data_IF_397601497397
#
_entry.id   IF_397601497397
#
_cell.length_a   1.000
_cell.length_b   1.000
_cell.length_c   1.000
_cell.angle_alpha   90.00
_cell.angle_beta   90.00
_cell.angle_gamma   90.00
#
_symmetry.space_group_name_H-M   'P 1'
#
loop_
_entity.id
_entity.type
_entity.pdbx_description
1 polymer ?
#
# COMPACT_ATOMS: atom_id res chain seq x y z
N UNK A 1 18.78 -23.42 33.11
CA UNK A 1 19.27 -22.32 33.54
C UNK A 1 19.08 -21.20 32.91
N UNK A 2 18.59 -19.88 33.58
CA UNK A 2 18.87 -18.59 33.31
C UNK A 2 20.24 -17.99 32.64
N UNK A 3 20.66 -17.67 31.51
CA UNK A 3 21.97 -17.19 31.00
C UNK A 3 22.04 -15.93 31.93
N UNK A 4 23.79 -15.75 32.45
CA UNK A 4 23.74 -14.54 33.39
C UNK A 4 24.24 -13.53 32.57
N UNK A 5 23.28 -12.02 32.75
CA UNK A 5 23.55 -10.72 31.82
C UNK A 5 24.26 -10.28 32.46
N UNK A 6 24.79 -9.55 31.72
CA UNK A 6 25.30 -7.54 32.21
C UNK A 6 25.09 -6.07 31.34
N UNK A 7 24.78 -5.76 31.76
CA UNK A 7 24.27 -4.45 31.25
C UNK A 7 25.71 -4.42 30.17
N UNK A 8 25.31 -3.64 28.72
CA UNK A 8 25.60 -3.54 27.73
C UNK A 8 26.57 -1.88 27.88
N UNK A 9 26.06 -1.48 28.19
CA UNK A 9 26.17 0.19 28.45
C UNK A 9 25.56 0.68 26.86
N UNK A 10 24.33 0.15 26.43
CA UNK A 10 24.30 0.50 25.18
C UNK A 10 22.98 0.63 25.18
N UNK A 11 21.75 2.30 25.14
CA UNK A 11 20.61 2.33 25.78
C UNK A 11 19.54 1.56 24.99
N UNK A 12 19.41 1.32 23.84
CA UNK A 12 18.69 0.66 22.83
C UNK A 12 19.12 -1.04 22.80
N UNK A 13 19.96 -1.43 23.34
CA UNK A 13 20.41 -2.90 23.57
C UNK A 13 19.69 -3.03 24.80
N UNK A 14 20.39 -2.78 26.14
CA UNK A 14 20.36 -2.50 27.01
C UNK A 14 21.32 -4.22 27.70
N UNK A 15 20.65 -4.78 28.55
CA UNK A 15 21.37 -6.22 29.02
C UNK A 15 21.78 -7.40 27.79
N UNK A 16 22.46 -8.30 28.04
CA UNK A 16 23.63 -8.74 27.14
C UNK A 16 23.77 -9.93 27.92
N UNK A 17 24.01 -11.45 27.34
CA UNK A 17 24.65 -12.25 27.92
C UNK A 17 26.60 -11.72 28.33
N UNK A 18 26.69 -12.30 29.29
CA UNK A 18 28.20 -12.23 30.38
C UNK A 18 29.04 -12.34 29.46
N UNK A 19 29.28 -13.33 28.53
CA UNK A 19 30.28 -13.90 27.72
C UNK A 19 30.42 -12.90 26.71
N UNK A 20 29.45 -12.03 26.43
CA UNK A 20 29.70 -11.24 25.17
C UNK A 20 30.81 -10.00 25.07
N UNK A 21 31.02 -9.45 24.28
CA UNK A 21 31.50 -7.88 24.66
C UNK A 21 31.07 -7.26 23.58
N UNK A 22 31.45 -5.81 24.40
CA UNK A 22 31.57 -4.31 23.61
C UNK A 22 32.28 -3.90 22.73
N UNK A 23 32.19 -3.81 21.71
CA UNK A 23 33.48 -3.36 20.93
C UNK A 23 32.97 -1.30 20.00
N UNK A 24 33.67 -0.82 19.44
CA UNK A 24 33.42 0.02 18.59
C UNK A 24 33.23 -0.71 17.17
N UNK A 25 32.15 -0.62 16.06
CA UNK A 25 32.01 -1.05 14.36
C UNK A 25 33.49 -1.01 14.06
N UNK A 26 34.19 -0.01 14.46
CA UNK A 26 35.73 -0.35 13.36
C UNK A 26 36.49 -0.77 14.02
N UNK A 27 36.35 -1.90 14.62
CA UNK A 27 36.97 -3.33 15.36
C UNK A 27 36.36 -4.02 14.47
N UNK A 28 35.48 -4.31 14.27
CA UNK A 28 34.50 -5.87 14.06
C UNK A 28 34.50 -5.41 12.34
N UNK A 29 34.19 -4.18 11.67
CA UNK A 29 34.05 -3.97 10.32
C UNK A 29 35.28 -2.74 9.29
N UNK A 30 35.12 -2.87 8.79
CA UNK A 30 36.08 -2.06 8.12
C UNK A 30 35.23 -1.37 6.45
N UNK A 31 35.08 -0.03 6.00
CA UNK A 31 34.96 0.45 4.46
C UNK A 31 35.69 0.01 3.23
N UNK A 32 34.90 -0.76 2.63
CA UNK A 32 35.87 -0.88 1.36
C UNK A 32 34.94 -0.09 0.16
N UNK A 33 35.75 0.78 -0.57
CA UNK A 33 35.38 1.40 -1.57
C UNK A 33 36.11 0.76 -3.01
N UNK A 34 35.54 0.10 -4.11
CA UNK A 34 36.20 0.13 -5.05
C UNK A 34 35.19 0.80 -6.02
N UNK A 35 35.68 1.71 -7.26
CA UNK A 35 35.21 2.41 -7.92
C UNK A 35 35.25 1.78 -9.84
N UNK A 36 34.19 1.65 -10.61
CA UNK A 36 33.78 1.49 -11.61
C UNK A 36 34.28 2.45 -12.29
N UNK A 37 35.35 2.54 -13.47
CA UNK A 37 35.65 3.34 -14.17
C UNK A 37 34.75 3.39 -15.25
N UNK A 38 34.29 2.40 -15.43
CA UNK A 38 33.63 1.89 -17.28
C UNK A 38 32.28 1.41 -16.79
N UNK A 39 31.45 1.10 -16.94
CA UNK A 39 30.15 0.34 -17.34
C UNK A 39 30.18 -0.86 -18.20
N UNK A 40 30.33 -2.09 -17.40
CA UNK A 40 30.46 -3.17 -18.75
C UNK A 40 29.15 -4.10 -18.78
N UNK A 41 27.90 -3.50 -18.20
CA UNK A 41 26.94 -4.24 -18.53
C UNK A 41 26.87 -5.28 -16.92
N UNK A 42 27.02 -4.83 -15.63
CA UNK A 42 27.30 -5.38 -14.57
C UNK A 42 25.61 -4.94 -14.02
N UNK A 43 25.24 -6.00 -13.07
CA UNK A 43 24.07 -6.03 -12.09
C UNK A 43 24.09 -4.34 -11.57
N UNK A 44 23.55 -3.45 -11.30
CA UNK A 44 22.99 -2.48 -10.68
C UNK A 44 22.07 -2.95 -9.44
N UNK A 45 22.43 -2.10 -8.26
CA UNK A 45 22.21 -2.97 -7.25
C UNK A 45 21.68 -1.88 -6.62
N UNK A 46 19.97 -2.12 -5.43
CA UNK A 46 19.78 -0.76 -4.86
C UNK A 46 19.34 -1.41 -3.57
N UNK A 47 19.52 -0.78 -2.48
CA UNK A 47 19.33 -0.76 -0.87
C UNK A 47 17.69 -0.06 -1.01
N UNK A 48 16.85 -1.48 -0.47
CA UNK A 48 15.19 -1.05 -0.65
C UNK A 48 15.02 -1.38 0.90
N UNK A 49 13.87 -1.19 1.31
CA UNK A 49 12.88 -1.85 2.44
C UNK A 49 13.13 -3.23 2.33
N UNK A 50 13.13 -4.03 0.67
CA UNK A 50 13.41 -5.68 0.81
C UNK A 50 14.64 -6.03 1.22
N UNK A 51 16.19 -4.94 1.17
CA UNK A 51 16.95 -5.66 1.11
C UNK A 51 18.36 -5.25 0.00
N UNK A 52 19.33 -5.22 -0.14
CA UNK A 52 19.87 -5.16 -1.79
C UNK A 52 19.05 -6.14 -2.35
N UNK A 53 18.87 -5.51 -3.83
CA UNK A 53 18.46 -6.35 -4.64
C UNK A 53 18.72 -5.37 -6.24
N UNK A 54 18.78 -6.70 -6.97
CA UNK A 54 18.87 -6.28 -7.96
C UNK A 54 17.58 -4.73 -8.98
N UNK A 55 18.17 -4.22 -9.65
CA UNK A 55 17.41 -3.30 -10.31
C UNK A 55 16.88 -3.85 -11.97
N UNK A 56 15.23 -3.37 -12.10
CA UNK A 56 15.05 -3.81 -13.38
C UNK A 56 15.61 -2.51 -13.80
N UNK A 57 16.25 -2.62 -15.26
CA UNK A 57 16.84 -1.72 -16.06
C UNK A 57 15.62 -1.45 -17.39
N UNK A 58 15.36 -2.49 -17.64
CA UNK A 58 14.32 -2.50 -18.56
C UNK A 58 12.73 -2.03 -18.31
N UNK A 59 12.48 -1.93 -17.17
CA UNK A 59 11.33 -1.18 -15.96
C UNK A 59 11.77 -0.37 -15.07
N UNK A 60 12.58 0.81 -15.45
CA UNK A 60 12.90 1.46 -14.46
C UNK A 60 12.16 2.17 -13.29
N UNK A 61 12.19 2.13 -12.13
CA UNK A 61 11.33 2.49 -10.75
C UNK A 61 12.34 3.53 -10.68
N UNK A 62 11.40 4.96 -10.78
CA UNK A 62 12.52 6.06 -10.15
C UNK A 62 13.52 6.54 -10.80
N UNK A 63 14.16 7.67 -10.17
CA UNK A 63 15.04 8.01 -11.35
C UNK A 63 16.42 7.57 -12.00
N UNK A 64 16.82 7.52 -12.85
CA UNK A 64 18.30 6.41 -13.02
C UNK A 64 18.86 7.84 -14.15
N UNK A 65 20.64 7.49 -13.65
CA UNK A 65 21.38 8.19 -14.16
C UNK A 65 21.39 8.21 -15.52
N UNK A 66 22.09 8.75 -16.39
CA UNK A 66 22.98 8.63 -17.60
C UNK A 66 23.48 7.29 -17.92
N UNK A 67 24.44 7.20 -17.12
CA UNK A 67 25.49 6.19 -17.10
C UNK A 67 25.62 5.56 -15.33
N UNK A 68 26.22 4.30 -15.76
CA UNK A 68 26.61 3.84 -14.51
C UNK A 68 28.25 3.54 -14.06
N UNK A 69 28.80 4.45 -14.86
CA UNK A 69 30.44 5.02 -15.13
C UNK A 69 30.40 5.65 -13.63
N UNK A 70 31.53 5.59 -12.86
CA UNK A 70 32.15 5.74 -11.38
C UNK A 70 31.07 5.26 -10.39
N UNK A 71 30.11 4.01 -10.89
CA UNK A 71 29.10 3.38 -9.42
C UNK A 71 30.35 2.79 -8.86
N UNK A 72 30.10 2.23 -7.71
CA UNK A 72 30.95 1.08 -6.74
C UNK A 72 31.07 -0.24 -7.09
N UNK A 73 31.85 -0.97 -7.14
CA UNK A 73 31.35 -2.90 -7.05
C UNK A 73 31.64 -2.48 -5.50
N UNK A 74 30.31 -4.09 -4.90
CA UNK A 74 29.88 -3.75 -4.69
C UNK A 74 29.96 -5.63 -4.04
N UNK A 75 30.82 -6.52 -3.27
CA UNK A 75 30.77 -7.94 -3.27
C UNK A 75 29.87 -8.87 -2.30
N UNK A 76 29.11 -9.82 -2.91
CA UNK A 76 29.19 -10.62 -1.88
C UNK A 76 29.46 -10.95 -0.56
N UNK A 77 28.67 -11.17 0.31
CA UNK A 77 28.80 -11.07 1.70
C UNK A 77 28.96 -10.08 2.65
N UNK A 78 29.16 -8.98 1.90
CA UNK A 78 29.47 -7.50 2.86
C UNK A 78 28.08 -7.10 2.92
N UNK A 79 28.02 -5.92 4.16
CA UNK A 79 26.78 -5.12 4.33
C UNK A 79 26.45 -3.59 3.25
N UNK A 80 25.67 -3.11 3.26
CA UNK A 80 25.62 -1.97 2.47
C UNK A 80 25.01 -1.00 3.13
N UNK A 81 25.39 0.21 3.84
CA UNK A 81 24.93 1.56 4.44
C UNK A 81 24.53 2.59 3.42
N UNK A 82 23.38 3.22 3.83
CA UNK A 82 22.70 4.73 3.96
C UNK A 82 23.30 5.16 4.75
N UNK A 83 24.29 6.05 4.73
CA UNK A 83 24.53 6.73 6.23
C UNK A 83 24.08 8.77 6.34
N UNK A 84 23.58 8.74 4.97
CA UNK A 84 23.06 9.97 4.58
C UNK A 84 21.46 10.27 4.20
N UNK A 85 21.15 11.40 4.73
CA UNK A 85 19.72 11.35 4.98
C UNK A 85 18.48 10.30 5.62
N UNK A 86 19.44 10.11 6.75
CA UNK A 86 18.44 8.77 7.54
C UNK A 86 17.29 9.05 8.01
N UNK A 87 16.83 10.48 8.23
CA UNK A 87 15.40 10.80 8.63
C UNK A 87 14.81 10.19 7.27
N UNK A 88 14.93 10.48 6.09
CA UNK A 88 14.18 10.42 4.92
C UNK A 88 14.29 8.92 4.20
N UNK A 89 14.98 8.30 4.46
CA UNK A 89 15.65 6.73 3.57
C UNK A 89 14.53 5.65 4.89
N UNK A 90 13.89 4.98 4.33
CA UNK A 90 13.14 3.91 4.94
C UNK A 90 14.14 2.98 5.19
N UNK A 91 15.37 2.60 4.69
CA UNK A 91 16.17 1.40 5.35
C UNK A 91 17.54 2.17 4.94
N UNK A 92 18.05 1.50 5.75
CA UNK A 92 19.68 2.24 5.98
C UNK A 92 20.54 1.37 5.94
N UNK A 93 20.24 -0.06 6.05
CA UNK A 93 20.98 -1.58 5.74
C UNK A 93 20.80 -2.45 5.58
N UNK A 94 21.64 -3.05 4.60
CA UNK A 94 21.35 -4.15 3.94
C UNK A 94 22.36 -5.16 3.67
N UNK A 95 22.29 -6.34 3.68
CA UNK A 95 23.15 -7.65 3.09
C UNK A 95 23.58 -7.71 1.53
N UNK A 96 24.53 -7.42 1.18
CA UNK A 96 24.84 -7.75 0.00
C UNK A 96 24.75 -9.51 -0.76
N UNK A 97 23.81 -9.57 -1.31
CA UNK A 97 23.70 -11.17 -1.68
C UNK A 97 24.18 -11.90 -3.18
N UNK A 98 24.37 -10.06 -3.91
CA UNK A 98 25.19 -10.77 -5.19
C UNK A 98 26.05 -9.59 -5.38
N UNK A 99 27.22 -9.98 -6.04
CA UNK A 99 28.23 -8.88 -6.56
C UNK A 99 27.19 -8.10 -7.50
N UNK A 100 27.69 -6.67 -7.89
CA UNK A 100 27.30 -6.11 -8.75
C UNK A 100 27.56 -4.66 -8.65
N UNK A 101 27.10 -3.42 -9.05
CA UNK A 101 27.06 -1.90 -8.52
C UNK A 101 26.20 -1.26 -8.29
N UNK A 102 26.77 -0.60 -7.30
CA UNK A 102 25.68 0.70 -6.69
C UNK A 102 25.95 2.00 -6.87
N UNK A 103 24.98 2.95 -6.37
CA UNK A 103 25.67 4.46 -6.15
C UNK A 103 27.00 4.51 -5.22
N UNK A 104 27.68 5.22 -5.88
CA UNK A 104 28.89 5.29 -4.40
C UNK A 104 28.77 6.43 -3.40
N UNK A 105 27.51 6.85 -3.30
CA UNK A 105 26.91 7.44 -1.98
C UNK A 105 26.17 6.06 -0.99
N UNK A 106 26.31 4.99 -1.36
CA UNK A 106 26.32 4.17 -0.41
C UNK A 106 28.07 3.69 0.30
N UNK A 107 27.52 3.31 1.30
CA UNK A 107 28.91 2.87 2.13
C UNK A 107 28.94 1.32 2.34
N UNK A 108 30.13 0.70 1.53
CA UNK A 108 30.04 -0.70 1.58
C UNK A 108 31.34 -1.15 2.96
N UNK A 109 30.63 -2.11 3.47
CA UNK A 109 31.45 -2.87 4.66
C UNK A 109 31.95 -4.21 5.05
N UNK A 110 33.40 -4.53 4.97
CA UNK A 110 33.28 -5.93 4.93
C UNK A 110 33.97 -6.22 6.27
N UNK A 111 33.65 -7.58 7.34
CA UNK A 111 33.82 -7.89 8.34
C UNK A 111 35.07 -7.93 8.38
N UNK A 112 35.72 -7.60 9.71
CA UNK A 112 36.95 -8.42 9.88
C UNK A 112 37.51 -9.18 11.39
N UNK A 113 37.74 -10.43 10.36
CA UNK A 113 38.55 -11.72 11.31
C UNK A 113 37.36 -12.56 10.66
N UNK A 114 36.41 -13.43 11.89
CA UNK A 114 35.91 -14.20 11.53
C UNK A 114 33.99 -13.35 11.80
N UNK A 115 34.08 -12.37 12.01
CA UNK A 115 32.48 -11.87 12.53
C UNK A 115 31.73 -12.24 11.28
N UNK A 116 30.18 -12.82 11.38
CA UNK A 116 29.28 -13.07 10.92
C UNK A 116 28.63 -11.53 10.35
N UNK A 117 28.73 -11.33 8.62
CA UNK A 117 28.31 -10.32 8.13
C UNK A 117 26.34 -10.17 8.40
N UNK A 118 25.97 -11.34 8.31
CA UNK A 118 24.58 -11.42 8.48
C UNK A 118 23.73 -11.51 9.59
N UNK A 119 24.54 -12.00 10.73
CA UNK A 119 24.51 -11.59 12.07
C UNK A 119 23.94 -9.89 11.99
N UNK A 120 25.35 -9.62 11.36
CA UNK A 120 25.71 -8.09 11.64
C UNK A 120 24.58 -7.38 10.88
N UNK A 121 24.03 -7.73 9.82
CA UNK A 121 22.75 -7.25 8.99
C UNK A 121 21.59 -7.53 10.16
N UNK A 122 20.99 -7.77 10.23
CA UNK A 122 20.28 -7.92 11.81
C UNK A 122 20.20 -7.40 12.67
N UNK A 123 21.46 -6.92 13.48
CA UNK A 123 21.92 -6.61 14.64
C UNK A 123 21.22 -4.80 13.89
N UNK A 124 22.07 -4.89 12.91
CA UNK A 124 22.01 -3.13 11.97
C UNK A 124 20.40 -2.85 11.89
N UNK A 125 19.98 -3.72 11.29
CA UNK A 125 18.50 -3.89 10.86
C UNK A 125 17.48 -3.46 12.15
N UNK A 126 17.83 -4.16 13.43
CA UNK A 126 17.20 -3.87 14.45
C UNK A 126 17.17 -2.45 14.68
N UNK A 127 18.37 -1.96 14.53
CA UNK A 127 18.92 -0.34 15.05
C UNK A 127 18.26 0.56 14.24
N UNK A 128 18.35 -0.15 12.41
CA UNK A 128 17.63 1.12 12.03
C UNK A 128 15.95 1.40 11.69
N UNK A 129 15.59 0.02 12.17
CA UNK A 129 14.42 -0.05 12.56
C UNK A 129 13.25 0.81 13.45
N UNK A 130 14.35 0.89 14.66
CA UNK A 130 14.26 1.85 15.66
C UNK A 130 14.67 3.45 15.55
N UNK A 131 14.90 3.91 14.54
CA UNK A 131 16.12 4.72 13.85
C UNK A 131 17.02 5.23 15.12
N UNK A 132 17.37 4.94 15.00
CA UNK A 132 18.66 4.64 16.31
C UNK A 132 19.58 5.36 16.10
N UNK A 133 19.99 5.44 14.88
CA UNK A 133 21.00 6.06 13.98
C UNK A 133 20.81 7.73 13.75
N UNK A 134 19.20 7.99 13.76
CA UNK A 134 19.30 9.04 13.61
C UNK A 134 19.22 10.38 14.90
N UNK A 135 19.43 9.54 16.54
CA UNK A 135 19.60 10.25 17.19
C UNK A 135 21.15 10.46 17.18
N UNK A 136 21.96 9.71 16.72
CA UNK A 136 23.55 9.54 16.38
C UNK A 136 24.16 10.75 15.60
N UNK A 137 22.95 11.35 14.59
CA UNK A 137 23.33 11.66 13.21
C UNK A 137 23.29 13.43 13.66
N UNK A 138 24.48 14.37 14.04
CA UNK A 138 24.91 15.71 14.10
C UNK A 138 24.39 16.93 13.59
N UNK A 139 24.38 16.86 11.89
CA UNK A 139 24.66 17.44 10.76
C UNK A 139 22.95 17.73 10.56
N UNK A 140 22.61 18.60 9.80
CA UNK A 140 21.74 19.09 9.05
C UNK A 140 21.03 18.39 8.26
N UNK A 141 21.81 17.38 7.54
CA UNK A 141 21.18 16.20 6.82
C UNK A 141 20.84 14.50 7.41
N UNK A 142 20.93 14.76 8.85
CA UNK A 142 20.65 13.68 9.24
C UNK A 142 21.64 11.98 9.17
N UNK A 143 22.70 12.98 8.78
CA UNK A 143 24.13 11.94 8.11
C UNK A 143 24.84 11.21 9.58
N UNK A 144 25.57 10.38 8.86
CA UNK A 144 26.89 10.11 9.69
C UNK A 144 28.15 9.81 8.80
N UNK A 145 29.12 10.30 9.46
CA UNK A 145 30.50 10.13 8.92
C UNK A 145 30.82 9.07 8.89
N UNK A 146 32.03 8.00 8.31
CA UNK A 146 32.45 6.77 8.61
C UNK A 146 32.84 6.93 9.67
N UNK A 147 33.50 8.03 10.36
CA UNK A 147 34.29 7.95 11.58
C UNK A 147 33.10 7.58 12.70
N UNK A 148 31.94 8.56 12.27
CA UNK A 148 31.18 8.58 13.70
C UNK A 148 30.73 7.21 13.52
N UNK A 149 30.08 6.52 12.46
CA UNK A 149 30.00 5.11 12.83
C UNK A 149 30.26 4.12 13.37
N UNK A 150 32.19 4.18 12.89
CA UNK A 150 32.89 3.35 13.58
C UNK A 150 33.16 3.75 14.67
N UNK A 151 33.13 4.47 15.33
CA UNK A 151 32.86 5.12 16.78
C UNK A 151 31.48 4.40 17.80
N UNK A 152 30.32 4.08 16.77
CA UNK A 152 29.17 3.54 17.68
C UNK A 152 29.48 2.00 18.09
N UNK A 153 29.44 1.83 19.63
CA UNK A 153 29.28 1.05 20.11
C UNK A 153 28.42 -0.25 19.69
N UNK A 154 28.74 -1.53 19.50
CA UNK A 154 28.03 -2.44 19.14
C UNK A 154 28.47 -3.94 20.16
N UNK A 155 27.80 -4.95 20.14
CA UNK A 155 27.93 -5.96 20.48
C UNK A 155 28.99 -7.23 19.51
N UNK A 156 29.48 -7.76 20.85
CA UNK A 156 29.89 -9.31 19.51
C UNK A 156 29.93 -10.52 20.49
N UNK A 157 28.90 -11.16 19.77
CA UNK A 157 28.81 -12.51 20.61
C UNK A 157 30.00 -13.42 20.15
N UNK A 158 30.54 -14.76 20.47
CA UNK A 158 31.01 -16.10 20.22
C UNK A 158 31.09 -16.19 18.83
N UNK A 159 31.76 -16.29 17.69
CA UNK A 159 31.65 -16.72 16.33
C UNK A 159 30.47 -17.40 16.09
N UNK A 160 30.77 -19.03 16.84
CA UNK A 160 29.66 -19.79 16.67
C UNK A 160 27.69 -19.50 17.21
N UNK A 161 27.92 -18.21 18.26
CA UNK A 161 26.90 -17.94 18.44
C UNK A 161 26.24 -16.79 17.33
N UNK A 162 27.05 -15.71 16.75
CA UNK A 162 27.00 -15.28 15.01
C UNK A 162 26.13 -16.05 14.45
N UNK A 163 26.50 -17.33 14.04
CA UNK A 163 26.59 -18.21 13.22
C UNK A 163 25.00 -18.56 13.42
N UNK A 164 25.09 -19.78 14.31
CA UNK A 164 23.99 -20.18 15.15
C UNK A 164 22.57 -18.87 14.95
N UNK A 165 22.68 -17.78 15.34
CA UNK A 165 21.48 -16.62 15.26
C UNK A 165 21.60 -16.81 14.51
N UNK A 166 22.35 -15.85 12.91
CA UNK A 166 22.18 -15.98 11.98
C UNK A 166 21.16 -17.04 10.76
N UNK A 167 21.45 -18.18 11.22
CA UNK A 167 20.64 -19.02 10.53
C UNK A 167 19.55 -19.69 11.00
N UNK A 168 19.31 -19.43 12.29
CA UNK A 168 17.91 -19.58 12.45
C UNK A 168 17.30 -18.49 12.25
N UNK A 169 17.76 -16.98 12.22
CA UNK A 169 16.62 -15.68 11.75
C UNK A 169 16.42 -16.24 10.52
N UNK A 170 17.73 -16.07 9.46
CA UNK A 170 17.31 -16.53 8.13
C UNK A 170 16.34 -17.69 8.01
N UNK A 171 16.32 -18.62 8.24
CA UNK A 171 15.09 -19.91 8.37
C UNK A 171 13.86 -19.08 8.63
N UNK A 172 13.57 -18.79 10.54
CA UNK A 172 12.14 -18.12 10.88
C UNK A 172 11.80 -17.21 10.06
N UNK A 173 12.94 -16.03 9.31
CA UNK A 173 12.19 -14.72 8.97
C UNK A 173 11.89 -15.74 7.24
N UNK A 174 12.64 -16.17 6.70
CA UNK A 174 11.90 -16.70 5.75
C UNK A 174 10.81 -17.37 5.41
N UNK A 175 10.24 -18.02 6.42
CA UNK A 175 8.81 -19.14 6.86
C UNK A 175 8.23 -17.35 7.39
N UNK A 176 8.06 -16.60 7.86
CA UNK A 176 7.38 -15.22 8.12
C UNK A 176 7.20 -14.73 6.71
N UNK A 177 8.11 -14.22 6.11
CA UNK A 177 7.88 -13.43 5.03
C UNK A 177 7.36 -13.79 4.04
N UNK A 178 7.39 -16.00 3.54
CA UNK A 178 6.14 -16.59 2.90
C UNK A 178 4.84 -16.48 3.43
N UNK A 179 4.50 -16.47 4.76
CA UNK A 179 3.13 -16.25 4.95
C UNK A 179 2.74 -15.07 4.78
N UNK A 180 3.34 -14.06 5.01
CA UNK A 180 3.27 -12.63 5.02
C UNK A 180 2.55 -12.36 3.10
N UNK A 181 3.46 -12.88 2.77
CA UNK A 181 3.33 -12.91 0.70
C UNK A 181 2.49 -13.42 0.50
N UNK A 182 2.07 -15.10 1.03
CA UNK A 182 0.66 -15.46 0.62
C UNK A 182 -0.49 -15.18 1.51
N UNK A 183 -0.46 -14.16 2.34
CA UNK A 183 -1.43 -13.77 2.74
C UNK A 183 -1.64 -12.43 2.16
N UNK A 184 -0.66 -11.47 1.43
CA UNK A 184 -1.12 -10.58 0.60
C UNK A 184 -1.43 -10.63 -0.76
N UNK A 185 -1.29 -12.16 -1.16
CA UNK A 185 -1.63 -12.42 -2.39
C UNK A 185 -3.35 -12.75 -2.23
N UNK A 186 -3.66 -13.86 -1.24
CA UNK A 186 -5.34 -14.15 -0.59
C UNK A 186 -5.76 -12.28 -0.30
N UNK A 187 -5.67 -11.58 0.15
CA UNK A 187 -6.30 -10.32 0.47
C UNK A 187 -6.94 -9.99 -1.23
N UNK A 188 -5.79 -10.02 -2.52
CA UNK A 188 -5.97 -9.66 -3.53
C UNK A 188 -6.72 -10.72 -4.56
N UNK A 189 -7.19 -11.70 -4.33
CA UNK A 189 -7.75 -12.71 -4.57
C UNK A 189 -9.42 -12.26 -4.21
N UNK A 190 -9.28 -11.79 -3.09
CA UNK A 190 -10.65 -11.67 -2.42
C UNK A 190 -11.40 -10.03 -2.48
N UNK A 191 -10.48 -9.12 -2.90
CA UNK A 191 -10.61 -8.05 -3.38
C UNK A 191 -11.44 -8.34 -4.93
N UNK A 192 -10.55 -9.02 -5.70
CA UNK A 192 -11.27 -9.15 -7.27
C UNK A 192 -12.16 -10.78 -7.41
N UNK A 193 -12.45 -11.47 -5.99
CA UNK A 193 -13.58 -11.94 -5.65
C UNK A 193 -14.92 -10.99 -5.75
N UNK A 194 -15.07 -10.08 -4.68
CA UNK A 194 -16.07 -8.95 -4.03
C UNK A 194 -16.28 -8.31 -5.43
N UNK A 195 -15.50 -8.47 -6.69
CA UNK A 195 -15.69 -7.26 -7.78
C UNK A 195 -16.52 -8.42 -8.38
N UNK A 196 -16.03 -9.33 -8.54
CA UNK A 196 -17.08 -10.29 -9.98
C UNK A 196 -18.15 -10.95 -9.09
N UNK A 197 -18.37 -11.21 -7.68
CA UNK A 197 -19.83 -11.04 -6.93
C UNK A 197 -20.69 -9.97 -7.51
N UNK A 198 -20.36 -8.59 -6.88
CA UNK A 198 -20.39 -7.90 -7.35
C UNK A 198 -21.61 -7.76 -8.62
N UNK A 199 -20.30 -7.79 -9.55
CA UNK A 199 -20.51 -7.95 -11.22
C UNK A 199 -21.96 -8.85 -11.48
N UNK A 200 -21.46 -10.17 -10.80
CA UNK A 200 -22.36 -10.93 -11.54
C UNK A 200 -23.50 -11.35 -10.96
N UNK A 201 -24.15 -10.90 -9.76
CA UNK A 201 -25.44 -10.94 -8.82
C UNK A 201 -26.01 -9.63 -9.49
N UNK A 202 -25.40 -8.22 -9.82
CA UNK A 202 -26.11 -7.26 -10.41
C UNK A 202 -26.89 -6.93 -11.64
N UNK A 203 -26.30 -8.21 -12.56
CA UNK A 203 -26.92 -8.28 -13.69
C UNK A 203 -26.99 -9.77 -14.67
N UNK A 204 -27.11 -10.55 -13.17
CA UNK A 204 -27.23 -12.00 -13.30
C UNK A 204 -28.39 -12.59 -12.29
N UNK A 205 -29.12 -11.91 -11.14
CA UNK A 205 -29.27 -12.17 -10.02
C UNK A 205 -29.04 -12.82 -9.17
N UNK A 206 -29.97 -13.71 -8.29
CA UNK A 206 -29.05 -14.55 -7.35
C UNK A 206 -29.92 -16.18 -7.64
N UNK A 207 -30.68 -16.34 -8.96
CA UNK A 207 -30.96 -17.50 -8.98
C UNK A 207 -29.88 -18.21 -10.04
N UNK A 208 -29.31 -18.76 -10.15
CA UNK A 208 -28.27 -19.23 -10.76
C UNK A 208 -28.83 -20.43 -12.25
N UNK A 209 -30.13 -20.93 -11.79
CA UNK A 209 -30.55 -21.74 -13.03
C UNK A 209 -31.78 -20.69 -14.13
N UNK A 210 -31.75 -19.09 -13.50
CA UNK A 210 -32.55 -18.88 -14.41
C UNK A 210 -32.26 -18.82 -15.69
N UNK A 211 -33.14 -18.79 -17.14
CA UNK A 211 -32.87 -18.74 -17.83
C UNK A 211 -32.35 -17.28 -18.38
N UNK A 212 -31.18 -16.80 -19.29
CA UNK A 212 -30.34 -15.63 -19.18
C UNK A 212 -31.02 -15.15 -20.92
N UNK A 213 -30.83 -13.78 -20.92
CA UNK A 213 -31.01 -13.27 -22.96
C UNK A 213 -29.96 -12.24 -22.90
N UNK A 214 -29.29 -12.07 -23.69
CA UNK A 214 -28.20 -10.62 -24.34
C UNK A 214 -29.68 -9.30 -24.13
N UNK A 215 -28.96 -8.49 -22.92
CA UNK A 215 -29.60 -7.37 -22.78
C UNK A 215 -29.46 -6.62 -23.81
N UNK A 216 -28.36 -6.59 -24.55
CA UNK A 216 -28.72 -5.34 -25.95
C UNK A 216 -27.86 -4.56 -25.43
N UNK A 217 -27.34 -4.61 -24.56
CA UNK A 217 -25.54 -3.63 -23.47
C UNK A 217 -24.74 -4.22 -23.50
N UNK A 218 -23.69 -3.76 -24.16
CA UNK A 218 -22.48 -4.82 -24.04
C UNK A 218 -21.60 -4.78 -23.06
N UNK A 219 -21.94 -3.49 -21.86
CA UNK A 219 -21.07 -3.47 -20.54
C UNK A 219 -22.18 -4.49 -19.12
N UNK A 220 -23.42 -4.78 -19.87
CA UNK A 220 -24.24 -5.36 -18.74
C UNK A 220 -24.07 -6.79 -19.36
N UNK A 221 -23.77 -7.42 -20.74
CA UNK A 221 -24.57 -8.58 -20.80
C UNK A 221 -25.44 -9.44 -20.67
N UNK A 222 -25.22 -10.50 -20.42
CA UNK A 222 -26.42 -11.29 -20.02
C UNK A 222 -27.24 -11.28 -18.97
N UNK A 223 -28.91 -10.88 -19.01
CA UNK A 223 -29.80 -10.92 -17.73
C UNK A 223 -30.43 -11.64 -17.82
N UNK A 224 -31.24 -12.04 -17.06
CA UNK A 224 -32.40 -12.82 -16.49
C UNK A 224 -33.60 -12.11 -17.18
N UNK A 225 -34.52 -13.36 -18.16
CA UNK A 225 -35.19 -13.20 -19.32
C UNK A 225 -36.28 -12.29 -19.03
N UNK A 226 -36.99 -12.19 -17.34
CA UNK A 226 -37.74 -11.46 -17.08
C UNK A 226 -37.07 -10.25 -16.73
N UNK A 227 -35.67 -9.82 -16.89
CA UNK A 227 -35.89 -8.02 -16.52
C UNK A 227 -35.66 -7.55 -17.50
N UNK A 228 -35.52 -6.03 -17.20
CA UNK A 228 -35.55 -5.23 -18.38
C UNK A 228 -34.15 -3.94 -18.30
N UNK A 229 -33.82 -3.40 -19.48
CA UNK A 229 -33.01 -2.66 -19.17
C UNK A 229 -33.69 -1.34 -19.64
N UNK A 230 -33.38 -0.10 -18.94
CA UNK A 230 -33.63 1.21 -19.06
C UNK A 230 -32.86 2.22 -18.74
N UNK A 231 -32.33 3.45 -19.21
CA UNK A 231 -31.89 4.71 -18.62
C UNK A 231 -32.06 5.25 -17.82
N UNK A 232 -30.95 5.15 -17.01
CA UNK A 232 -30.71 6.23 -15.68
C UNK A 232 -31.76 7.29 -15.42
N UNK A 233 -32.36 8.07 -16.34
CA UNK A 233 -33.03 8.95 -16.24
C UNK A 233 -34.29 8.66 -16.07
N UNK A 234 -34.71 7.32 -15.92
CA UNK A 234 -35.91 6.58 -15.60
C UNK A 234 -35.77 6.79 -13.86
N UNK A 235 -34.78 5.88 -13.39
CA UNK A 235 -34.59 6.17 -11.63
C UNK A 235 -34.17 7.15 -10.58
N UNK A 236 -33.54 8.00 -12.00
CA UNK A 236 -32.61 9.21 -10.90
C UNK A 236 -33.22 10.52 -12.04
N UNK A 237 -33.60 11.52 -11.20
CA UNK A 237 -33.40 12.93 -11.52
C UNK A 237 -32.16 13.57 -10.68
N UNK A 238 -31.10 14.64 -11.77
CA UNK A 238 -30.55 15.44 -10.78
C UNK A 238 -31.03 16.23 -9.94
N UNK A 239 -30.18 16.31 -8.57
CA UNK A 239 -30.90 17.52 -8.33
C UNK A 239 -29.42 18.89 -8.28
N UNK A 240 -29.91 19.75 -8.47
CA UNK A 240 -28.98 20.92 -9.26
C UNK A 240 -28.99 22.44 -8.15
N UNK A 241 -29.92 22.38 -6.95
CA UNK A 241 -29.96 22.97 -6.06
C UNK A 241 -28.42 23.46 -5.98
N UNK A 242 -28.18 24.89 -5.80
CA UNK A 242 -27.00 25.55 -5.18
C UNK A 242 -26.90 25.85 -4.10
N UNK A 243 -25.66 25.42 -3.04
CA UNK A 243 -26.02 26.27 -1.81
C UNK A 243 -24.61 26.30 -1.54
N UNK A 244 -24.31 27.34 -0.25
CA UNK A 244 -23.07 27.52 0.28
C UNK A 244 -22.39 26.83 1.23
N UNK A 245 -21.09 26.45 1.26
CA UNK A 245 -20.71 25.84 2.53
C UNK A 245 -20.55 25.86 3.87
N UNK A 246 -21.18 27.39 4.02
CA UNK A 246 -21.44 27.72 5.10
C UNK A 246 -22.81 27.10 5.57
N UNK A 247 -24.09 27.15 4.71
CA UNK A 247 -25.28 26.44 5.37
C UNK A 247 -25.30 25.50 5.15
N UNK A 248 -24.53 24.38 4.25
CA UNK A 248 -24.58 23.05 4.31
C UNK A 248 -22.88 22.30 4.31
N UNK A 249 -22.58 21.35 5.16
CA UNK A 249 -21.42 20.78 5.58
C UNK A 249 -20.82 20.37 4.41
N UNK A 250 -19.85 20.74 3.99
CA UNK A 250 -18.70 20.21 2.36
C UNK A 250 -18.60 18.45 2.96
N UNK A 251 -18.68 17.95 1.70
CA UNK A 251 -19.11 16.26 1.76
C UNK A 251 -17.76 16.38 0.61
N UNK A 252 -17.40 15.15 0.90
CA UNK A 252 -16.06 14.10 -0.76
C UNK A 252 -16.96 13.08 -0.77
N UNK A 253 -16.44 13.01 -2.60
CA UNK A 253 -16.95 12.05 -2.52
C UNK A 253 -15.67 11.13 -3.15
N UNK A 254 -15.86 9.38 -2.50
CA UNK A 254 -14.69 8.90 -2.66
C UNK A 254 -15.22 7.61 -3.12
N UNK A 255 -13.93 6.41 -3.17
CA UNK A 255 -14.33 5.29 -3.86
C UNK A 255 -14.76 4.55 -2.75
N UNK A 256 -14.60 4.76 -1.65
CA UNK A 256 -15.32 4.38 -0.13
C UNK A 256 -16.76 4.96 -0.10
N UNK A 257 -17.51 5.70 -1.05
CA UNK A 257 -18.55 6.21 -0.54
C UNK A 257 -18.57 7.88 -0.40
N UNK A 258 -19.33 8.67 0.55
CA UNK A 258 -19.96 9.53 0.72
C UNK A 258 -19.40 10.23 2.21
N UNK A 259 -18.31 10.85 2.12
CA UNK A 259 -17.98 11.42 3.80
C UNK A 259 -17.81 12.87 3.94
N UNK A 260 -17.61 13.04 5.31
CA UNK A 260 -17.58 14.32 5.50
C UNK A 260 -16.03 14.84 5.07
N UNK A 261 -15.97 16.01 4.76
CA UNK A 261 -14.64 16.82 4.30
C UNK A 261 -13.44 16.67 4.92
N UNK A 262 -12.60 15.64 3.80
CA UNK A 262 -11.18 15.05 4.13
C UNK A 262 -10.69 16.67 5.05
N UNK A 263 -9.62 16.29 5.21
CA UNK A 263 -8.90 17.72 5.98
C UNK A 263 -7.96 18.12 4.76
N UNK A 264 -7.43 16.86 4.23
CA UNK A 264 -6.23 17.18 2.94
C UNK A 264 -6.93 17.48 1.78
N UNK A 265 -7.75 17.86 1.72
CA UNK A 265 -8.33 18.29 -0.01
C UNK A 265 -8.62 19.25 -0.02
N UNK A 266 -7.78 19.74 -1.30
CA UNK A 266 -7.92 21.04 -1.78
C UNK A 266 -9.22 21.69 -1.63
N UNK A 267 -9.34 22.97 -0.69
CA UNK A 267 -10.43 23.43 -0.90
C UNK A 267 -10.98 24.25 -2.29
N UNK A 268 -12.01 24.46 -2.41
CA UNK A 268 -12.68 25.23 -3.54
C UNK A 268 -12.60 26.55 -3.30
N UNK A 269 -12.00 27.93 -3.83
CA UNK A 269 -11.97 29.59 -3.76
C UNK A 269 -13.15 29.74 -3.87
N UNK A 270 -14.55 28.93 -4.06
CA UNK A 270 -15.78 29.45 -4.03
C UNK A 270 -16.91 28.56 -3.55
N UNK A 271 -17.36 28.73 -2.26
CA UNK A 271 -17.60 27.92 -1.05
C UNK A 271 -19.33 28.26 -1.27
N UNK A 272 -19.57 29.23 -1.58
CA UNK A 272 -20.65 29.77 -1.70
C UNK A 272 -21.46 29.30 -3.46
N UNK A 273 -21.05 28.35 -4.15
CA UNK A 273 -21.06 27.44 -5.12
C UNK A 273 -21.16 26.11 -5.51
N UNK A 274 -21.90 25.29 -4.72
CA UNK A 274 -21.41 23.91 -4.44
C UNK A 274 -23.20 23.46 -4.79
N UNK A 275 -23.35 22.33 -4.66
CA UNK A 275 -24.60 21.78 -4.86
C UNK A 275 -24.36 21.03 -3.91
N UNK A 276 -26.58 21.00 -3.52
CA UNK A 276 -26.74 20.45 -2.35
C UNK A 276 -26.69 18.87 -2.45
N UNK A 277 -26.94 18.29 -1.10
CA UNK A 277 -26.49 16.77 -1.47
C UNK A 277 -27.75 16.60 -0.07
N UNK A 278 -28.84 15.46 0.08
CA UNK A 278 -29.57 14.89 0.62
C UNK A 278 -29.23 13.48 1.00
N UNK A 279 -29.44 13.55 2.35
CA UNK A 279 -28.95 11.95 2.91
C UNK A 279 -30.09 11.13 1.86
N UNK A 280 -29.76 10.04 1.15
CA UNK A 280 -30.02 9.30 0.50
C UNK A 280 -30.07 9.66 -1.27
N UNK A 281 -29.29 11.00 -1.30
CA UNK A 281 -29.31 10.91 -2.44
C UNK A 281 -28.01 9.88 -3.30
N UNK A 282 -27.83 9.76 -4.37
CA UNK A 282 -26.71 9.35 -5.10
C UNK A 282 -25.99 10.02 -5.16
N UNK A 283 -24.27 10.33 -5.17
CA UNK A 283 -23.59 10.93 -5.99
C UNK A 283 -22.15 10.48 -6.69
N UNK A 284 -21.97 11.15 -7.64
CA UNK A 284 -20.74 10.36 -8.53
C UNK A 284 -19.54 11.65 -8.92
N UNK A 285 -18.67 11.13 -8.96
CA UNK A 285 -17.58 12.41 -9.28
C UNK A 285 -17.47 12.32 -10.78
N UNK A 286 -18.00 13.32 -11.74
CA UNK A 286 -17.96 13.65 -13.21
C UNK A 286 -16.34 13.06 -13.85
N UNK A 287 -15.15 13.24 -13.02
CA UNK A 287 -13.79 13.38 -13.57
C UNK A 287 -13.42 11.84 -13.45
N UNK A 288 -12.52 11.89 -15.17
CA UNK A 288 -12.10 10.25 -15.18
C UNK A 288 -10.95 10.23 -14.34
N UNK A 289 -9.92 11.20 -13.17
CA UNK A 289 -9.27 10.93 -12.58
C UNK A 289 -9.36 10.23 -11.48
N UNK A 290 -11.08 10.56 -11.23
CA UNK A 290 -11.86 10.42 -9.91
C UNK A 290 -12.72 9.19 -10.07
N UNK A 291 -12.04 7.96 -11.03
CA UNK A 291 -13.20 6.95 -11.39
C UNK A 291 -13.28 5.80 -10.17
N UNK A 292 -14.74 5.84 -10.43
CA UNK A 292 -15.26 4.88 -9.00
C UNK A 292 -15.42 5.25 -7.83
N UNK A 293 -15.46 6.38 -7.75
CA UNK A 293 -15.72 7.68 -6.64
C UNK A 293 -17.19 8.15 -6.84
N UNK A 294 -18.22 7.33 -6.30
CA UNK A 294 -19.33 7.55 -5.81
C UNK A 294 -20.07 6.71 -4.71
N UNK A 295 -21.54 6.85 -4.47
CA UNK A 295 -22.03 6.44 -3.39
C UNK A 295 -22.83 7.03 -3.39
N UNK A 296 -23.87 6.03 -2.24
CA UNK A 296 -25.47 7.07 -1.00
C UNK A 296 -25.01 8.10 -0.37
N UNK A 297 -24.97 9.22 -0.20
CA UNK A 297 -25.42 10.02 1.17
C UNK A 297 -25.88 9.93 2.26
N UNK A 298 -25.22 9.59 3.29
CA UNK A 298 -25.58 9.47 4.76
C UNK A 298 -25.94 10.63 5.70
N UNK A 299 -25.45 11.52 4.88
CA UNK A 299 -25.47 13.00 5.16
C UNK A 299 -26.34 13.73 4.27
N UNK A 300 -27.00 15.00 5.23
CA UNK A 300 -27.53 16.47 4.18
C UNK A 300 -26.26 17.09 3.99
N UNK A 301 -25.88 18.30 3.07
CA UNK A 301 -24.26 18.54 2.94
C UNK A 301 -24.25 19.21 1.33
N UNK A 302 -23.06 19.38 1.48
CA UNK A 302 -22.62 19.85 -0.34
C UNK A 302 -21.50 19.59 -0.78
N UNK A 303 -21.66 19.36 -2.65
CA UNK A 303 -20.30 18.50 -2.89
C UNK A 303 -20.16 20.22 -3.86
N UNK A 304 -18.76 19.79 -4.46
CA UNK A 304 -17.86 20.76 -5.37
C UNK A 304 -18.63 20.67 -6.89
N UNK A 305 -19.11 21.60 -7.83
CA UNK A 305 -19.54 21.51 -8.82
C UNK A 305 -19.68 20.10 -9.69
N UNK A 306 -18.40 19.97 -9.66
CA UNK A 306 -17.79 18.69 -10.61
C UNK A 306 -18.56 17.25 -10.04
N UNK A 307 -19.39 16.91 -9.25
CA UNK A 307 -20.14 15.67 -8.86
C UNK A 307 -21.42 16.42 -9.46
N UNK A 308 -22.32 14.97 -9.61
CA UNK A 308 -22.95 15.15 -9.99
C UNK A 308 -24.12 14.45 -9.15
N UNK A 309 -24.85 15.42 -8.59
CA UNK A 309 -25.74 14.36 -7.40
C UNK A 309 -27.58 14.00 -8.18
N UNK A 310 -27.68 12.56 -7.79
CA UNK A 310 -28.65 12.17 -8.33
C UNK A 310 -29.65 11.70 -7.18
N UNK A 311 -30.84 12.57 -7.52
CA UNK A 311 -32.06 11.76 -6.58
C UNK A 311 -32.99 10.79 -7.45
N UNK A 312 -33.40 9.67 -6.03
CA UNK A 312 -33.58 8.71 -6.38
C UNK A 312 -35.53 9.34 -7.30
N UNK A 313 -36.05 8.15 -8.33
CA UNK A 313 -37.84 8.71 -8.64
C UNK A 313 -38.08 7.34 -8.65
N UNK A 314 -39.70 7.29 -8.55
CA UNK A 314 -40.39 6.09 -8.62
C UNK A 314 -40.23 5.28 -7.41
N UNK A 315 -40.39 4.04 -7.54
CA UNK A 315 -40.26 2.41 -7.10
C UNK A 315 -38.80 2.43 -7.54
N UNK A 316 -38.16 1.89 -6.50
CA UNK A 316 -36.50 1.99 -7.10
C UNK A 316 -35.64 1.45 -5.57
N UNK A 317 -35.23 0.36 -5.29
CA UNK A 317 -33.59 0.09 -4.73
C UNK A 317 -32.84 0.96 -4.76
N UNK A 318 -32.34 2.31 -4.27
CA UNK A 318 -30.93 3.06 -4.26
C UNK A 318 -29.56 1.78 -3.43
N UNK A 319 -30.04 1.54 -2.87
CA UNK A 319 -28.60 0.29 -2.84
C UNK A 319 -28.44 -0.23 -4.12
N UNK A 320 -29.03 -1.03 -4.52
CA UNK A 320 -28.69 -2.02 -5.67
C UNK A 320 -28.14 -1.17 -6.32
N UNK A 321 -28.73 -0.12 -6.84
CA UNK A 321 -27.91 0.89 -8.04
C UNK A 321 -26.92 1.17 -7.35
N UNK A 322 -26.71 1.58 -6.28
CA UNK A 322 -25.51 1.85 -5.37
C UNK A 322 -24.37 0.61 -5.61
N UNK A 323 -24.69 -0.81 -5.62
CA UNK A 323 -23.94 -1.85 -6.12
C UNK A 323 -23.59 -1.49 -7.70
N UNK A 324 -24.90 -1.54 -8.33
CA UNK A 324 -24.22 -1.57 -9.94
C UNK A 324 -23.23 -0.24 -10.54
N UNK A 325 -22.99 1.05 -10.26
CA UNK A 325 -22.56 1.88 -10.27
C UNK A 325 -21.22 1.78 -10.05
N UNK A 326 -20.81 0.93 -8.84
CA UNK A 326 -19.62 1.03 -8.16
C UNK A 326 -18.97 -0.36 -8.97
N UNK A 327 -19.52 -1.40 -9.56
CA UNK A 327 -18.71 -1.95 -10.91
C UNK A 327 -17.90 -1.66 -11.75
N UNK A 328 -16.74 -2.31 -11.79
CA UNK A 328 -15.99 -1.36 -12.56
C UNK A 328 -16.13 -1.17 -14.35
N UNK A 329 -17.21 -2.50 -14.90
CA UNK A 329 -17.88 -2.20 -16.08
C UNK A 329 -18.46 -1.02 -16.42
N UNK A 330 -19.48 -0.92 -15.36
CA UNK A 330 -20.21 0.22 -15.15
C UNK A 330 -19.27 1.89 -15.17
N UNK A 331 -18.16 1.51 -14.47
CA UNK A 331 -17.34 3.03 -14.70
C UNK A 331 -16.74 2.54 -15.72
N UNK A 332 -16.12 2.18 -16.75
CA UNK A 332 -16.04 1.85 -18.05
C UNK A 332 -16.87 2.88 -19.19
N UNK A 333 -18.24 2.14 -18.38
CA UNK A 333 -18.96 2.71 -19.66
C UNK A 333 -19.43 4.15 -19.06
N UNK A 334 -19.40 4.37 -17.82
CA UNK A 334 -19.64 5.88 -17.65
C UNK A 334 -18.83 7.12 -17.96
N UNK A 335 -17.64 6.54 -18.07
CA UNK A 335 -16.38 7.59 -18.45
C UNK A 335 -16.00 7.20 -20.07
N UNK A 336 -16.77 6.36 -21.01
CA UNK A 336 -17.15 6.46 -22.63
C UNK A 336 -18.18 7.69 -22.96
N UNK A 337 -18.48 7.64 -21.86
CA UNK A 337 -19.29 9.17 -22.50
C UNK A 337 -19.24 10.26 -21.87
N UNK A 338 -18.24 10.48 -21.19
CA UNK A 338 -17.26 11.53 -21.03
C UNK A 338 -16.83 12.39 -22.10
N UNK A 339 -16.61 13.61 -22.20
CA UNK A 339 -16.09 14.94 -23.01
C UNK A 339 -14.98 15.63 -22.34
N UNK A 340 -13.75 15.73 -23.13
CA UNK A 340 -12.91 16.31 -22.83
C UNK A 340 -11.94 16.42 -23.56
N UNK A 341 -10.87 17.70 -23.50
CA UNK A 341 -9.42 17.90 -24.33
C UNK A 341 -8.27 17.33 -24.15
N UNK A 342 -8.20 16.65 -22.76
CA UNK A 342 -7.11 16.15 -22.07
C UNK A 342 -7.71 14.83 -21.00
N UNK A 343 -6.79 14.28 -20.19
CA UNK A 343 -7.62 12.87 -20.01
C UNK A 343 -8.00 13.19 -18.62
N UNK A 344 -7.07 14.59 -17.74
CA UNK A 344 -7.48 15.13 -16.52
C UNK A 344 -9.10 16.38 -16.50
N UNK A 345 -9.40 16.59 -17.97
CA UNK A 345 -10.25 17.02 -17.99
C UNK A 345 -11.61 16.46 -18.70
N UNK A 346 -11.17 15.34 -18.45
CA UNK A 346 -12.19 14.23 -19.34
C UNK A 346 -13.03 13.79 -18.09
N UNK A 347 -14.19 14.30 -18.33
CA UNK A 347 -15.57 14.29 -17.47
C UNK A 347 -16.74 14.27 -17.36
N UNK A 348 -17.90 13.18 -16.99
CA UNK A 348 -19.33 12.68 -17.71
C UNK A 348 -20.22 13.34 -17.02
N UNK A 349 -21.06 14.11 -17.66
CA UNK A 349 -21.92 15.00 -16.86
C UNK A 349 -23.26 14.61 -17.53
N UNK A 350 -24.12 15.21 -16.57
CA UNK A 350 -25.54 14.57 -15.92
C UNK A 350 -26.33 14.18 -17.60
N UNK A 351 -26.13 15.18 -18.64
CA UNK A 351 -26.54 15.14 -20.34
C UNK A 351 -25.95 13.62 -20.78
N UNK A 352 -25.15 13.36 -20.89
CA UNK A 352 -24.72 12.14 -21.09
C UNK A 352 -25.19 11.18 -19.93
N UNK A 353 -24.63 10.96 -18.92
CA UNK A 353 -25.08 10.02 -18.37
C UNK A 353 -26.18 9.43 -17.82
N UNK A 354 -27.23 10.12 -17.93
CA UNK A 354 -28.91 10.44 -18.01
C UNK A 354 -29.35 9.32 -19.21
N UNK A 355 -28.52 8.93 -20.34
CA UNK A 355 -29.02 8.31 -21.54
C UNK A 355 -27.82 6.53 -21.14
N UNK A 356 -27.24 6.99 -20.28
CA UNK A 356 -26.77 5.11 -20.06
C UNK A 356 -27.51 3.95 -19.33
N UNK A 357 -27.83 2.73 -20.46
CA UNK A 357 -28.99 2.09 -20.09
C UNK A 357 -28.45 0.97 -18.81
N UNK A 358 -29.11 1.03 -18.02
CA UNK A 358 -28.62 0.01 -16.74
C UNK A 358 -29.84 -1.65 -16.66
N UNK A 359 -29.35 -2.51 -15.88
CA UNK A 359 -30.33 -2.94 -15.54
C UNK A 359 -31.29 -3.05 -14.61
N UNK A 360 -32.75 -3.66 -14.84
CA UNK A 360 -33.66 -2.95 -13.95
C UNK A 360 -34.66 -4.43 -13.37
N UNK A 361 -34.28 -5.34 -12.20
CA UNK A 361 -34.89 -6.09 -11.81
C UNK A 361 -36.35 -5.62 -11.30
N UNK A 362 -37.10 -6.63 -10.95
CA UNK A 362 -38.39 -6.37 -10.10
C UNK A 362 -37.63 -5.27 -9.29
N UNK A 363 -38.81 -4.57 -7.90
CA UNK A 363 -38.81 -4.19 -6.68
C UNK A 363 -38.24 -5.20 -5.59
N UNK A 364 -38.41 -6.50 -5.80
CA UNK A 364 -38.58 -7.49 -4.89
C UNK A 364 -37.16 -8.10 -5.22
N UNK A 365 -36.86 -8.34 -6.39
CA UNK A 365 -35.34 -8.95 -6.48
C UNK A 365 -33.92 -7.61 -6.49
N UNK A 366 -34.27 -6.46 -6.41
CA UNK A 366 -33.75 -5.44 -6.08
C UNK A 366 -33.10 -5.37 -4.64
N UNK A 367 -34.39 -5.46 -3.36
CA UNK A 367 -34.33 -5.61 -2.18
C UNK A 367 -32.90 -6.82 -1.90
N UNK A 368 -33.85 -7.98 -2.65
CA UNK A 368 -32.91 -9.52 -1.94
C UNK A 368 -31.70 -9.31 -2.35
N UNK A 369 -30.53 -9.19 -3.71
CA UNK A 369 -29.67 -8.44 -4.40
C UNK A 369 -29.05 -7.68 -2.90
N UNK A 370 -29.66 -6.46 -2.78
CA UNK A 370 -29.31 -5.50 -1.95
C UNK A 370 -28.51 -6.19 -0.52
N UNK A 371 -29.63 -6.68 -0.09
CA UNK A 371 -29.48 -7.32 0.85
C UNK A 371 -28.74 -8.25 1.16
N UNK A 372 -28.55 -9.35 -0.11
CA UNK A 372 -27.79 -10.56 -0.33
C UNK A 372 -25.75 -9.68 -0.41
N UNK A 373 -26.10 -8.89 -1.18
CA UNK A 373 -24.30 -7.71 -1.39
C UNK A 373 -24.08 -7.04 -0.16
N UNK A 374 -24.79 -6.91 0.76
CA UNK A 374 -24.45 -5.96 1.79
C UNK A 374 -23.77 -7.64 2.88
N UNK A 375 -24.58 -8.57 2.93
CA UNK A 375 -24.05 -9.93 3.66
C UNK A 375 -22.53 -10.06 3.35
N UNK A 376 -22.20 -10.91 2.06
CA UNK A 376 -21.58 -10.96 1.38
C UNK A 376 -20.18 -10.02 1.41
N UNK A 377 -20.62 -9.28 1.25
CA UNK A 377 -19.34 -7.84 1.17
C UNK A 377 -18.97 -7.86 2.65
N UNK A 378 -19.80 -7.69 3.24
CA UNK A 378 -19.60 -7.04 4.99
C UNK A 378 -18.52 -8.55 5.49
N UNK A 379 -18.95 -9.77 4.88
CA UNK A 379 -17.68 -11.24 5.62
C UNK A 379 -16.78 -11.16 5.08
N UNK A 380 -16.90 -10.67 3.20
CA UNK A 380 -15.58 -10.53 2.84
C UNK A 380 -14.81 -9.65 3.27
N UNK A 381 -15.33 -8.45 3.80
CA UNK A 381 -13.83 -7.02 4.49
C UNK A 381 -14.02 -7.50 5.56
N UNK A 382 -14.56 -8.68 6.01
CA UNK A 382 -13.87 -8.76 7.70
C UNK A 382 -13.14 -9.61 7.60
N UNK A 383 -12.82 -10.32 6.51
CA UNK A 383 -12.15 -11.44 6.15
C UNK A 383 -10.46 -11.11 5.64
N UNK A 384 -10.78 -10.05 4.55
CA UNK A 384 -9.50 -8.78 4.58
C UNK A 384 -8.94 -8.31 6.01
N UNK A 385 -9.59 -7.44 6.11
CA UNK A 385 -9.31 -6.85 7.90
C UNK A 385 -8.73 -7.71 8.73
N UNK A 386 -9.46 -8.92 8.58
CA UNK A 386 -8.66 -10.13 9.93
C UNK A 386 -7.26 -10.50 9.05
N UNK A 387 -7.15 -10.80 7.78
CA UNK A 387 -5.99 -11.08 7.09
C UNK A 387 -4.82 -9.63 7.40
N UNK A 388 -5.26 -8.24 7.02
CA UNK A 388 -4.36 -7.28 7.51
C UNK A 388 -3.96 -7.37 8.41
N UNK A 389 -4.43 -7.28 10.06
CA UNK A 389 -4.23 -7.48 11.22
C UNK A 389 -3.63 -8.72 11.46
N UNK A 390 -3.15 -10.06 10.80
CA UNK A 390 -2.44 -10.91 11.12
C UNK A 390 -1.11 -10.39 9.89
N UNK A 391 -1.29 -9.96 9.15
CA UNK A 391 0.21 -9.11 8.69
C UNK A 391 0.69 -8.18 9.60
N UNK A 392 0.12 -7.45 10.04
CA UNK A 392 0.50 -6.45 11.56
C UNK A 392 1.47 -7.13 12.27
N UNK A 393 0.22 -8.29 12.81
CA UNK A 393 1.37 -9.20 14.08
C UNK A 393 2.30 -9.67 13.63
N UNK A 394 2.39 -10.64 12.20
CA UNK A 394 4.05 -10.93 11.98
C UNK A 394 4.57 -10.01 12.10
N UNK A 395 4.40 -8.83 10.84
CA UNK A 395 6.23 -7.83 11.05
C UNK A 395 6.10 -7.53 12.57
N UNK A 396 5.49 -7.60 13.59
CA UNK A 396 6.11 -7.03 15.27
C UNK A 396 6.28 -8.87 15.37
N UNK A 397 6.05 -9.92 14.95
CA UNK A 397 6.73 -10.65 15.44
C UNK A 397 8.03 -10.94 15.02
N UNK A 398 8.17 -10.79 13.97
CA UNK A 398 9.53 -11.02 13.27
C UNK A 398 10.53 -9.62 13.68
N UNK A 399 10.08 -8.42 13.94
CA UNK A 399 10.74 -7.10 15.23
C UNK A 399 11.52 -7.79 16.80
N UNK A 400 10.62 -8.60 17.15
CA UNK A 400 10.61 -9.08 18.39
C UNK A 400 11.50 -10.02 18.38
N UNK A 401 11.59 -10.83 17.29
CA UNK A 401 12.38 -12.17 17.16
C UNK A 401 13.78 -11.39 16.92
N UNK A 402 14.08 -10.68 16.06
CA UNK A 402 15.12 -10.32 15.44
C UNK A 402 15.71 -9.70 16.97
N UNK A 403 14.76 -8.88 17.75
CA UNK A 403 15.80 -8.01 18.91
C UNK A 403 15.94 -9.25 19.90
N UNK A 404 14.88 -10.29 20.09
CA UNK A 404 15.08 -11.34 21.10
C UNK A 404 16.32 -11.95 21.08
N UNK A 405 16.96 -12.27 19.67
CA UNK A 405 17.74 -13.33 19.28
C UNK A 405 19.20 -12.76 19.19
N UNK A 406 19.36 -11.36 18.42
CA UNK A 406 20.30 -10.83 18.11
C UNK A 406 21.12 -10.20 19.30
N UNK A 407 20.38 -9.66 20.78
CA UNK A 407 20.57 -9.29 22.17
C UNK A 407 21.10 -10.72 22.57
N UNK A 408 21.36 -11.83 22.50
CA UNK A 408 20.88 -12.48 23.46
C UNK A 408 20.04 -13.02 24.47
N UNK A 409 18.75 -11.82 24.63
CA UNK A 409 17.69 -11.95 25.48
C UNK A 409 17.14 -13.56 25.46
N UNK A 410 17.29 -14.52 24.33
CA UNK A 410 16.67 -15.92 24.41
C UNK A 410 17.79 -16.55 23.34
N UNK A 411 18.05 -17.94 24.08
CA UNK A 411 19.53 -18.76 23.34
C UNK A 411 18.10 -19.63 22.03
N UNK A 412 19.19 -19.96 21.31
CA UNK A 412 19.22 -21.29 20.34
C UNK A 412 19.18 -22.49 21.07
#
# INVERSE_FOLDING_TARGET
MSREMKDSGIEWIGEIPKNWQVLHHKRIMSKIKEICDKYQGEDILSLTMRGVIKRDLENPKGKMPATFDGYQRIKQGNLLLCLFDIDVTPRCVGFIEHNGLTSPAYSQFEMKGSNNARYYDYLLRMIDNDKCFLHLAKNLRSSLTENDFGMIKTIVPPIEEQEKIAKYLDEKIYKVNTVIYETKKIIEEYKKYKQTLIMEVVTRGLDKKVELKYSGVEWIGDIPIGWKVDKIANVYKQRNDKVSDKEYTPLSVTKKGIVLQLENVAKTDNGDNRKLVKSGDFVINSRSDRRGSCGISPYDGSVSLINTVLEPIGTMNNEYYNYVFKTERFADEFYKWGHGIVDDLWSTKWDDMKSIYIPVPSIEEQQEIAGYLKEQIFRIDNMISKKELLIIELENYKKSLIYEYVTGKKEI
#
